data_IF_637044168973
#
_entry.id   IF_637044168973
#
_cell.length_a   1.000
_cell.length_b   1.000
_cell.length_c   1.000
_cell.angle_alpha   90.00
_cell.angle_beta   90.00
_cell.angle_gamma   90.00
#
_symmetry.space_group_name_H-M   'P 1'
#
loop_
_entity.id
_entity.type
_entity.pdbx_description
1 polymer ?
#
# COMPACT_ATOMS: atom_id res chain seq x y z
N UNK A 1 4.48 -18.10 -11.19
CA UNK A 1 4.88 -17.51 -12.63
C UNK A 1 6.23 -16.84 -12.87
N UNK A 2 6.03 -15.61 -12.33
CA UNK A 2 7.19 -15.23 -12.76
C UNK A 2 8.89 -15.56 -12.98
N UNK A 3 9.08 -16.57 -11.76
CA UNK A 3 10.13 -17.60 -11.30
C UNK A 3 10.37 -18.59 -13.16
N UNK A 4 8.97 -19.44 -13.15
CA UNK A 4 8.80 -20.10 -14.72
C UNK A 4 9.13 -19.17 -15.82
N UNK A 5 8.44 -18.07 -16.02
CA UNK A 5 9.00 -17.17 -17.39
C UNK A 5 10.58 -16.96 -16.87
N UNK A 6 11.00 -16.12 -16.07
CA UNK A 6 12.38 -16.19 -16.14
C UNK A 6 13.65 -17.19 -16.37
N UNK A 7 13.63 -18.69 -15.96
CA UNK A 7 14.41 -19.74 -16.38
C UNK A 7 14.08 -20.28 -17.39
N UNK A 8 12.63 -20.01 -18.07
CA UNK A 8 12.03 -20.30 -19.46
C UNK A 8 12.94 -19.54 -20.73
N UNK A 9 12.98 -17.91 -20.34
CA UNK A 9 13.71 -17.14 -21.16
C UNK A 9 15.20 -17.12 -21.12
N UNK A 10 15.87 -17.11 -19.82
CA UNK A 10 17.17 -17.67 -19.76
C UNK A 10 17.49 -19.12 -20.52
N UNK A 11 17.12 -19.72 -20.13
CA UNK A 11 17.65 -21.47 -20.70
C UNK A 11 16.84 -21.15 -22.85
N UNK A 12 16.18 -20.58 -23.35
CA UNK A 12 16.02 -20.77 -24.23
C UNK A 12 16.56 -19.71 -25.29
N UNK A 13 17.32 -18.50 -24.32
CA UNK A 13 17.88 -17.93 -25.18
C UNK A 13 19.43 -18.23 -25.14
N UNK A 14 20.10 -19.21 -24.91
CA UNK A 14 21.10 -19.78 -24.46
C UNK A 14 21.49 -19.01 -23.37
N UNK A 15 21.11 -18.80 -22.06
CA UNK A 15 21.44 -17.87 -21.19
C UNK A 15 21.94 -16.15 -21.51
N UNK A 16 21.31 -15.93 -22.32
CA UNK A 16 21.84 -14.10 -22.99
C UNK A 16 20.55 -13.53 -21.78
N UNK A 17 19.51 -13.96 -22.01
CA UNK A 17 18.17 -13.32 -21.32
C UNK A 17 18.60 -13.48 -19.75
N UNK A 18 19.23 -11.96 -18.52
CA UNK A 18 19.51 -12.33 -17.41
C UNK A 18 18.40 -13.14 -16.61
N UNK A 19 18.55 -13.39 -15.31
CA UNK A 19 17.64 -15.03 -14.57
C UNK A 19 16.78 -13.51 -13.74
N UNK A 20 17.26 -12.35 -13.59
CA UNK A 20 16.46 -11.37 -12.70
C UNK A 20 16.06 -10.17 -13.61
N UNK A 21 15.60 -10.54 -15.01
CA UNK A 21 15.09 -9.63 -16.12
C UNK A 21 14.20 -8.76 -15.30
N UNK A 22 13.80 -7.78 -15.80
CA UNK A 22 12.70 -6.96 -14.59
C UNK A 22 10.75 -7.43 -15.67
N UNK A 23 10.25 -7.69 -14.43
CA UNK A 23 8.81 -7.43 -15.32
C UNK A 23 7.97 -6.33 -14.16
N UNK A 24 7.07 -5.75 -14.98
CA UNK A 24 5.95 -5.03 -14.90
C UNK A 24 4.70 -5.33 -14.47
N UNK A 25 4.03 -5.04 -13.33
CA UNK A 25 2.60 -5.46 -13.33
C UNK A 25 1.72 -3.92 -12.79
N UNK A 26 0.29 -4.36 -12.94
CA UNK A 26 -0.34 -3.42 -12.60
C UNK A 26 -1.27 -3.99 -10.97
N UNK A 27 -1.38 -3.00 -10.28
CA UNK A 27 -2.38 -3.40 -9.40
C UNK A 27 -3.45 -3.63 -9.53
N UNK A 28 -4.34 -4.58 -9.00
CA UNK A 28 -5.76 -4.78 -9.27
C UNK A 28 -6.44 -3.08 -9.00
N UNK A 29 -7.10 -2.62 -10.30
CA UNK A 29 -8.54 -1.06 -9.46
C UNK A 29 -9.40 -1.58 -8.90
N UNK A 30 -10.08 -0.65 -8.35
CA UNK A 30 -11.54 -1.19 -7.66
C UNK A 30 -12.50 -1.31 -8.47
N UNK A 31 -13.19 -2.39 -7.99
CA UNK A 31 -14.24 -2.72 -9.30
C UNK A 31 -15.50 -1.57 -9.17
N UNK A 32 -16.23 -2.19 -9.75
CA UNK A 32 -17.35 -0.60 -10.10
C UNK A 32 -18.68 -0.95 -8.47
N UNK A 33 -18.41 -2.39 -8.24
CA UNK A 33 -19.61 -2.70 -7.10
C UNK A 33 -18.69 -3.50 -6.18
N UNK A 34 -18.83 -2.97 -4.56
CA UNK A 34 -17.87 -3.48 -3.44
C UNK A 34 -18.74 -5.17 -3.14
N UNK A 35 -17.83 -6.44 -3.62
CA UNK A 35 -17.83 -7.98 -3.07
C UNK A 35 -16.98 -8.99 -3.21
N UNK A 36 -15.76 -8.59 -4.34
CA UNK A 36 -15.58 -9.26 -4.69
C UNK A 36 -13.96 -9.75 -4.15
N UNK A 37 -13.54 -9.20 -2.76
CA UNK A 37 -12.28 -9.35 -1.82
C UNK A 37 -10.86 -8.64 -2.77
N UNK A 38 -11.12 -7.99 -3.55
CA UNK A 38 -9.98 -6.93 -4.40
C UNK A 38 -9.06 -6.35 -3.34
N UNK A 39 -9.18 -6.00 -1.75
CA UNK A 39 -8.21 -5.59 -1.49
C UNK A 39 -7.75 -7.11 -1.04
N UNK A 40 -7.95 -7.83 -0.53
CA UNK A 40 -7.15 -8.96 -0.60
C UNK A 40 -6.19 -9.91 -1.70
N UNK A 41 -6.72 -8.87 -2.90
CA UNK A 41 -5.84 -9.75 -4.34
C UNK A 41 -4.85 -8.27 -4.57
N UNK A 42 -4.88 -7.35 -4.23
CA UNK A 42 -4.05 -6.13 -4.40
C UNK A 42 -3.43 -6.84 -2.72
N UNK A 43 -3.24 -6.88 -2.02
CA UNK A 43 -2.19 -7.54 -0.73
C UNK A 43 -1.36 -8.51 -1.44
N UNK A 44 -2.03 -9.57 -2.10
CA UNK A 44 -1.14 -10.94 -2.97
C UNK A 44 -0.64 -10.39 -3.58
N UNK A 45 -0.82 -9.75 -4.69
CA UNK A 45 0.13 -8.97 -5.81
C UNK A 45 1.27 -8.25 -4.67
N UNK A 46 1.39 -7.72 -4.30
CA UNK A 46 2.37 -7.54 -3.34
C UNK A 46 3.47 -9.03 -2.24
N UNK A 47 2.80 -9.76 -2.37
CA UNK A 47 3.64 -10.80 -1.67
C UNK A 47 3.64 -10.70 -0.21
N UNK A 48 2.04 -9.89 0.16
CA UNK A 48 1.78 -9.20 1.83
C UNK A 48 2.83 -8.19 2.22
N UNK A 49 3.60 -7.44 1.27
CA UNK A 49 4.44 -6.28 1.58
C UNK A 49 3.84 -4.74 1.22
N UNK A 50 2.71 -4.96 0.70
CA UNK A 50 2.06 -3.47 0.10
C UNK A 50 2.87 -2.60 -0.81
N UNK A 51 4.21 -2.86 -1.06
CA UNK A 51 5.04 -2.50 -2.46
C UNK A 51 5.94 -3.35 -3.10
N UNK A 52 6.19 -2.95 -4.20
CA UNK A 52 7.15 -3.96 -5.40
C UNK A 52 7.59 -2.87 -5.59
N UNK A 53 9.31 -3.54 -6.09
CA UNK A 53 9.77 -4.44 -5.61
C UNK A 53 10.00 -4.97 -3.90
N UNK A 54 10.17 -5.84 -4.02
CA UNK A 54 10.39 -6.35 -2.02
C UNK A 54 11.58 -7.71 -2.34
N UNK A 55 11.81 -8.37 -1.25
CA UNK A 55 12.36 -9.21 -0.97
C UNK A 55 11.98 -10.35 -1.63
N UNK A 56 10.68 -10.82 -1.52
CA UNK A 56 10.13 -11.80 -2.46
C UNK A 56 10.06 -11.50 -3.92
N UNK A 57 10.13 -10.43 -4.32
CA UNK A 57 10.04 -9.70 -5.79
C UNK A 57 10.62 -9.34 -6.41
N UNK A 58 11.84 -9.73 -5.99
CA UNK A 58 12.76 -9.37 -7.05
C UNK A 58 12.88 -8.47 -8.47
N UNK A 59 13.21 -7.29 -8.73
CA UNK A 59 12.72 -6.66 -9.85
C UNK A 59 11.55 -6.88 -10.46
N UNK A 60 10.35 -6.68 -9.59
CA UNK A 60 9.28 -6.76 -10.15
C UNK A 60 8.69 -4.91 -9.39
N UNK A 61 8.20 -4.44 -10.65
CA UNK A 61 7.74 -3.28 -10.51
C UNK A 61 6.58 -3.37 -10.68
N UNK A 62 5.69 -2.28 -10.00
CA UNK A 62 3.92 -2.14 -9.60
C UNK A 62 3.67 -0.91 -10.09
N UNK A 63 2.56 -0.70 -10.99
CA UNK A 63 1.82 0.66 -10.95
C UNK A 63 0.58 0.28 -10.15
N UNK A 64 0.60 0.99 -8.72
CA UNK A 64 -0.17 1.81 -7.85
C UNK A 64 -1.80 1.85 -8.57
N UNK A 65 -2.67 1.20 -8.39
CA UNK A 65 -4.06 1.98 -9.58
C UNK A 65 -5.74 1.61 -8.06
N UNK A 66 -4.99 1.54 -7.01
CA UNK A 66 -6.51 1.12 -5.66
C UNK A 66 -7.05 2.86 -5.39
N UNK A 67 -6.62 3.70 -6.20
CA UNK A 67 -7.37 4.98 -6.17
C UNK A 67 -7.86 5.35 -7.52
N UNK A 68 -7.89 4.45 -8.57
CA UNK A 68 -8.42 4.53 -9.75
C UNK A 68 -9.43 4.32 -9.90
N UNK A 69 -10.79 4.19 -9.63
CA UNK A 69 -11.89 3.23 -9.49
C UNK A 69 -12.85 3.22 -11.18
N UNK A 70 -12.92 1.55 -11.26
CA UNK A 70 -13.55 1.23 -12.58
C UNK A 70 -14.62 2.05 -12.72
N UNK A 71 -15.25 2.77 -13.63
CA UNK A 71 -16.52 2.84 -14.22
C UNK A 71 -17.38 1.57 -14.70
N UNK A 72 -16.70 0.51 -15.33
CA UNK A 72 -17.34 -0.85 -16.02
C UNK A 72 -15.97 -1.74 -15.82
N UNK A 73 -16.44 -3.00 -16.16
CA UNK A 73 -15.19 -4.38 -16.43
C UNK A 73 -13.76 -3.79 -16.77
N UNK A 74 -13.77 -2.86 -18.03
CA UNK A 74 -12.39 -2.04 -17.95
C UNK A 74 -11.93 -0.16 -17.33
N UNK A 75 -10.72 -0.69 -16.23
CA UNK A 75 -10.40 0.49 -15.93
C UNK A 75 -10.40 1.65 -17.02
N UNK A 76 -11.22 2.89 -17.08
CA UNK A 76 -11.08 3.94 -17.64
C UNK A 76 -9.68 4.62 -17.64
N UNK A 77 -8.69 4.50 -16.44
CA UNK A 77 -7.79 5.78 -16.27
C UNK A 77 -6.30 4.63 -17.48
N UNK A 78 -6.41 4.05 -18.01
CA UNK A 78 -5.55 3.51 -18.36
C UNK A 78 -4.03 3.99 -19.06
N UNK A 79 -4.51 5.72 -19.02
CA UNK A 79 -3.19 6.54 -19.48
C UNK A 79 -2.28 6.32 -18.12
N UNK A 80 -3.13 7.09 -17.05
CA UNK A 80 -2.48 6.86 -15.99
C UNK A 80 -2.21 5.76 -15.10
N UNK A 81 -2.54 4.67 -15.44
CA UNK A 81 -1.83 3.52 -14.93
C UNK A 81 -0.59 3.21 -16.05
N UNK A 82 -0.83 3.49 -16.89
CA UNK A 82 0.72 3.32 -17.75
C UNK A 82 1.62 4.21 -17.36
N UNK A 83 1.12 5.40 -17.52
CA UNK A 83 2.42 6.40 -16.82
C UNK A 83 3.38 6.40 -15.45
N UNK A 84 2.30 5.67 -14.37
CA UNK A 84 2.72 4.92 -13.28
C UNK A 84 3.74 3.80 -13.36
N UNK A 85 3.60 3.34 -14.43
CA UNK A 85 3.80 1.75 -14.76
C UNK A 85 5.19 2.14 -15.40
N UNK A 86 5.57 3.50 -16.26
CA UNK A 86 6.41 3.96 -17.24
C UNK A 86 7.41 4.18 -15.94
N UNK A 87 7.08 4.99 -15.25
CA UNK A 87 8.06 5.89 -14.49
C UNK A 87 8.75 4.17 -12.79
N UNK A 88 8.31 3.63 -12.80
CA UNK A 88 8.54 2.32 -11.80
C UNK A 88 9.91 1.79 -13.00
N UNK A 89 8.95 1.46 -14.59
CA UNK A 89 9.88 0.96 -15.37
C UNK A 89 11.17 1.53 -15.50
N UNK A 90 11.32 3.25 -15.59
CA UNK A 90 12.53 3.74 -15.72
C UNK A 90 14.33 3.61 -14.53
N UNK A 91 13.26 3.36 -13.37
CA UNK A 91 13.78 3.11 -12.04
C UNK A 91 14.20 1.17 -12.13
N UNK A 92 13.39 0.50 -12.48
CA UNK A 92 13.83 -0.46 -12.01
C UNK A 92 14.36 -1.58 -13.41
N UNK A 93 14.23 -1.15 -14.35
CA UNK A 93 14.18 -1.68 -15.34
C UNK A 93 15.13 -1.07 -16.35
N UNK A 94 15.42 -0.07 -16.06
CA UNK A 94 16.83 1.22 -17.20
C UNK A 94 17.59 2.03 -15.56
N UNK A 95 17.12 1.64 -14.79
CA UNK A 95 17.99 1.98 -13.85
C UNK A 95 18.28 3.51 -14.08
N UNK A 96 17.24 4.22 -14.18
CA UNK A 96 17.44 5.99 -14.38
C UNK A 96 16.52 6.34 -13.10
N UNK A 97 16.74 7.25 -12.29
CA UNK A 97 16.32 7.96 -10.79
C UNK A 97 16.06 9.40 -11.78
N UNK A 98 16.49 9.53 -13.34
CA UNK A 98 15.83 10.80 -13.51
C UNK A 98 14.56 11.40 -13.29
N UNK A 99 13.77 10.56 -13.58
CA UNK A 99 11.69 10.89 -13.46
C UNK A 99 11.59 10.76 -12.15
N UNK A 100 12.37 10.56 -10.84
CA UNK A 100 12.50 10.84 -9.45
C UNK A 100 11.72 8.96 -9.17
N UNK A 101 11.22 9.29 -7.71
CA UNK A 101 10.17 7.74 -7.05
C UNK A 101 8.90 7.66 -7.70
N UNK A 102 8.70 6.29 -7.90
CA UNK A 102 7.78 5.72 -8.67
C UNK A 102 6.92 5.11 -7.77
N UNK A 103 6.83 4.92 -5.76
CA UNK A 103 6.37 4.21 -5.21
C UNK A 103 5.92 5.61 -4.33
N UNK A 104 4.17 4.94 -4.08
CA UNK A 104 3.76 5.87 -2.93
C UNK A 104 4.22 6.26 -1.58
N UNK A 105 4.36 6.56 -0.25
CA UNK A 105 4.78 6.91 0.77
C UNK A 105 4.31 5.26 1.68
N UNK A 106 5.22 4.33 2.39
CA UNK A 106 4.62 3.54 3.21
C UNK A 106 5.10 3.48 4.65
N UNK A 107 4.39 3.54 5.46
CA UNK A 107 4.66 3.26 7.22
C UNK A 107 5.95 2.59 7.47
N UNK A 108 7.14 3.38 8.06
CA UNK A 108 8.20 3.13 8.69
C UNK A 108 8.05 3.07 10.46
N UNK A 109 7.14 3.55 11.31
CA UNK A 109 7.21 3.61 12.50
C UNK A 109 5.70 4.02 12.90
N UNK A 110 5.18 3.34 13.89
CA UNK A 110 3.98 3.35 14.55
C UNK A 110 3.90 3.68 15.78
N UNK A 111 4.00 4.92 16.59
CA UNK A 111 3.77 5.38 17.97
C UNK A 111 2.63 5.06 18.21
N UNK A 112 1.97 4.86 19.49
CA UNK A 112 0.67 4.97 20.45
C UNK A 112 1.03 6.15 21.49
N UNK A 113 0.77 7.46 21.82
CA UNK A 113 0.71 8.05 22.86
C UNK A 113 -0.72 8.08 23.09
N UNK A 114 -1.55 7.64 24.48
CA UNK A 114 -2.77 7.82 24.43
C UNK A 114 -3.55 7.05 24.04
N UNK A 115 -4.48 8.05 23.59
CA UNK A 115 -5.44 7.73 22.46
C UNK A 115 -4.95 8.11 21.12
N UNK A 116 -3.64 8.26 20.74
CA UNK A 116 -3.61 8.99 19.67
C UNK A 116 -2.20 8.05 19.26
N UNK A 117 -2.73 7.40 17.98
CA UNK A 117 -1.99 6.33 17.01
C UNK A 117 -1.08 7.49 15.62
N UNK A 118 0.17 7.82 16.05
CA UNK A 118 1.26 8.01 14.53
C UNK A 118 1.59 7.56 14.40
N UNK A 119 1.83 7.48 12.55
CA UNK A 119 2.61 6.93 11.32
C UNK A 119 3.61 7.88 11.22
N UNK A 120 4.73 7.14 11.15
CA UNK A 120 5.44 8.03 10.27
C UNK A 120 5.99 7.01 9.54
N UNK A 121 5.57 7.55 8.02
CA UNK A 121 5.89 7.12 6.83
C UNK A 121 7.61 7.37 6.24
N UNK A 122 7.80 6.86 5.21
CA UNK A 122 9.54 6.07 5.30
C UNK A 122 9.82 7.46 4.33
N UNK A 123 9.23 8.60 3.78
CA UNK A 123 9.53 9.16 2.44
C UNK A 123 9.02 10.11 2.54
N UNK A 124 9.26 11.46 2.32
CA UNK A 124 9.05 12.73 2.07
C UNK A 124 8.15 13.34 2.53
N UNK A 125 7.46 14.27 2.66
CA UNK A 125 6.14 15.15 2.71
C UNK A 125 4.71 14.73 2.04
N UNK A 126 4.01 14.33 3.08
CA UNK A 126 2.52 13.89 2.35
C UNK A 126 1.67 15.21 2.13
N UNK A 127 1.04 14.66 1.15
CA UNK A 127 -0.27 15.34 0.84
C UNK A 127 -1.95 14.49 1.36
N UNK A 128 -2.31 14.61 2.45
CA UNK A 128 -3.36 14.48 3.14
C UNK A 128 -4.95 14.67 1.81
N UNK A 129 -5.21 14.29 1.62
CA UNK A 129 -5.92 14.40 0.53
C UNK A 129 -7.67 14.27 0.99
N UNK A 130 -7.37 13.21 2.06
CA UNK A 130 -9.00 12.77 2.63
C UNK A 130 -8.73 12.73 4.37
N UNK A 131 -9.44 13.01 5.42
CA UNK A 131 -9.62 12.55 6.58
C UNK A 131 -10.63 11.52 7.45
N UNK A 132 -11.58 11.30 5.81
CA UNK A 132 -12.99 10.92 6.06
C UNK A 132 -12.43 9.23 6.85
N UNK A 133 -13.86 9.23 7.55
CA UNK A 133 -13.77 7.65 8.74
C UNK A 133 -13.82 6.53 7.48
N UNK A 134 -12.98 5.54 7.26
CA UNK A 134 -13.10 4.66 6.62
C UNK A 134 -11.76 4.29 5.76
N UNK A 135 -10.66 4.83 5.59
CA UNK A 135 -9.35 4.97 4.94
C UNK A 135 -8.56 3.81 5.84
N UNK A 136 -8.75 4.22 7.19
CA UNK A 136 -8.23 3.44 8.31
C UNK A 136 -8.79 2.43 9.19
N UNK A 137 -8.52 1.49 9.46
CA UNK A 137 -9.19 0.80 10.39
C UNK A 137 -8.04 -0.01 11.36
N UNK A 138 -8.73 -0.06 12.93
CA UNK A 138 -7.93 -0.71 14.06
C UNK A 138 -8.36 -1.57 14.67
N UNK A 139 -7.57 -2.65 15.39
CA UNK A 139 -7.78 -3.87 15.60
C UNK A 139 -8.02 -3.55 16.69
N UNK A 140 -8.88 -3.37 18.15
CA UNK A 140 -8.65 -3.64 19.54
C UNK A 140 -9.30 -4.66 19.88
N UNK A 141 -8.32 -5.42 21.31
CA UNK A 141 -9.00 -6.34 21.53
C UNK A 141 -8.33 -6.02 23.09
N UNK A 142 -9.37 -7.15 24.22
CA UNK A 142 -8.50 -7.22 25.21
C UNK A 142 -7.58 -7.94 25.77
N UNK A 143 -7.04 -8.61 24.81
CA UNK A 143 -6.04 -9.23 24.90
C UNK A 143 -4.69 -9.11 23.60
N UNK A 144 -3.31 -8.62 24.26
CA UNK A 144 -2.63 -8.11 23.33
C UNK A 144 -2.16 -8.93 21.89
N UNK A 145 -2.12 -10.31 22.24
CA UNK A 145 -2.29 -11.00 21.51
C UNK A 145 -2.84 -11.07 20.20
N UNK A 146 -4.02 -10.77 20.09
CA UNK A 146 -5.17 -10.69 19.46
C UNK A 146 -4.93 -10.63 17.97
N UNK A 147 -5.53 -11.60 16.90
CA UNK A 147 -5.44 -11.26 15.53
C UNK A 147 -6.32 -10.91 15.33
N UNK A 148 -7.30 -9.51 14.76
CA UNK A 148 -8.55 -9.61 14.31
C UNK A 148 -9.26 -10.09 13.59
N UNK A 149 -10.44 -10.82 13.09
CA UNK A 149 -11.02 -11.21 12.70
C UNK A 149 -11.69 -10.89 11.12
N UNK A 150 -11.44 -10.63 9.80
CA UNK A 150 -12.44 -9.25 9.25
C UNK A 150 -13.73 -8.55 9.78
N UNK A 151 -14.18 -8.41 10.42
CA UNK A 151 -15.87 -8.08 10.85
C UNK A 151 -14.94 -7.48 12.77
N UNK A 152 -13.93 -7.51 13.00
CA UNK A 152 -13.35 -7.12 13.91
C UNK A 152 -12.63 -5.77 14.31
N UNK A 153 -12.96 -5.19 13.11
CA UNK A 153 -11.79 -3.84 12.76
C UNK A 153 -12.68 -2.69 12.51
N UNK A 154 -12.09 -1.77 13.50
CA UNK A 154 -13.16 -0.06 13.59
C UNK A 154 -12.40 0.93 12.83
N UNK A 155 -13.53 1.42 12.26
CA UNK A 155 -12.69 3.05 11.56
C UNK A 155 -12.45 3.90 12.36
N UNK A 156 -10.93 4.43 11.71
CA UNK A 156 -10.86 5.68 12.58
C UNK A 156 -10.41 6.61 11.22
N UNK A 157 -10.09 8.18 12.26
CA UNK A 157 -10.03 9.32 10.95
C UNK A 157 -8.64 9.78 11.20
N UNK A 158 -8.15 10.52 10.81
CA UNK A 158 -7.19 11.64 10.45
C UNK A 158 -7.36 12.73 11.37
N UNK A 159 -6.75 12.97 12.48
CA UNK A 159 -6.68 14.12 12.97
C UNK A 159 -5.85 15.22 13.13
N UNK A 160 -4.43 15.15 12.57
CA UNK A 160 -3.52 15.68 12.29
C UNK A 160 -2.25 15.18 11.26
N UNK A 161 -2.04 15.66 10.30
CA UNK A 161 -0.91 15.31 9.47
C UNK A 161 0.30 16.62 9.72
N UNK A 162 1.88 16.16 9.83
CA UNK A 162 2.54 16.39 9.65
C UNK A 162 4.06 16.59 8.81
N UNK A 163 4.57 16.91 8.52
CA UNK A 163 6.05 16.31 7.27
C UNK A 163 5.64 15.27 6.61
N UNK A 164 6.35 13.93 7.55
CA UNK A 164 5.87 12.78 6.46
C UNK A 164 4.88 11.95 7.98
N UNK A 165 4.01 12.34 8.67
CA UNK A 165 3.14 11.76 9.04
C UNK A 165 1.84 11.91 9.75
N UNK A 166 1.10 10.77 9.87
CA UNK A 166 -0.31 11.34 9.86
C UNK A 166 -0.57 10.64 11.76
N UNK A 167 -1.62 11.01 12.35
CA UNK A 167 -2.12 11.37 13.65
C UNK A 167 -3.34 10.53 13.52
N UNK A 168 -3.71 9.49 14.10
CA UNK A 168 -5.11 8.75 13.82
C UNK A 168 -5.51 8.64 15.41
N UNK A 169 -6.94 8.79 16.07
CA UNK A 169 -7.92 9.12 16.88
C UNK A 169 -8.27 7.41 17.43
N UNK A 170 -7.45 6.83 18.89
CA UNK A 170 -7.91 5.70 18.81
C UNK A 170 -9.17 5.34 19.07
N UNK A 171 -10.48 4.17 18.48
CA UNK A 171 -11.51 4.78 19.30
C UNK A 171 -12.12 3.94 19.94
N UNK A 172 -11.09 2.85 20.56
CA UNK A 172 -11.32 2.09 22.24
C UNK A 172 -10.24 2.44 23.04
N UNK A 173 -10.64 1.66 24.59
CA UNK A 173 -9.96 1.99 25.64
C UNK A 173 -8.75 0.45 25.68
N UNK A 174 -9.27 -0.23 24.57
CA UNK A 174 -8.57 -1.85 24.96
C UNK A 174 -7.21 -1.58 24.55
N UNK A 175 -6.18 -2.85 23.82
CA UNK A 175 -4.83 -2.71 23.47
C UNK A 175 -4.91 -2.49 21.86
N UNK A 176 -4.63 -2.05 21.31
CA UNK A 176 -4.54 -1.95 19.56
C UNK A 176 -3.60 -3.40 18.98
N UNK A 177 -4.29 -3.90 18.36
CA UNK A 177 -3.27 -5.29 18.27
C UNK A 177 -3.27 -5.47 16.80
N UNK A 178 -4.23 -4.29 15.80
CA UNK A 178 -3.42 -4.09 14.47
C UNK A 178 -4.29 -2.94 13.76
N UNK A 179 -3.47 -3.03 12.63
CA UNK A 179 -3.77 -1.40 11.87
C UNK A 179 -3.81 -1.67 10.65
N UNK A 180 -4.86 -1.38 9.72
CA UNK A 180 -5.02 -1.90 8.27
C UNK A 180 -5.51 -0.47 8.05
N UNK A 181 -4.73 -0.09 6.40
CA UNK A 181 -5.10 1.22 5.49
C UNK A 181 -5.49 0.75 4.15
N UNK A 182 -6.89 1.10 3.61
CA UNK A 182 -7.17 1.09 2.27
C UNK A 182 -7.78 -0.29 2.29
N UNK A 183 -8.42 -1.23 3.32
CA UNK A 183 -8.48 -2.16 3.07
C UNK A 183 -10.13 -2.50 2.67
N UNK A 184 -10.62 -1.97 1.55
CA UNK A 184 -11.93 -2.09 1.26
C UNK A 184 -11.73 -2.06 -0.39
N UNK A 185 -12.57 -2.76 -1.48
CA UNK A 185 -12.37 -3.25 -2.50
C UNK A 185 -12.58 -1.54 -3.37
N UNK A 186 -13.14 -0.99 -2.31
CA UNK A 186 -13.47 0.53 -3.09
C UNK A 186 -13.09 1.11 -1.89
N UNK A 187 -11.77 1.55 -1.65
CA UNK A 187 -10.72 1.94 -0.67
C UNK A 187 -11.34 3.58 -0.72
N UNK A 188 -11.03 4.64 -1.81
CA UNK A 188 -11.46 6.07 -2.18
C UNK A 188 -12.06 6.33 -3.27
N UNK A 189 -12.77 7.42 -3.31
CA UNK A 189 -13.00 8.05 -4.93
C UNK A 189 -11.41 8.37 -5.59
N UNK A 190 -11.72 8.43 -6.89
CA UNK A 190 -10.96 9.09 -8.25
C UNK A 190 -9.75 9.89 -7.36
N UNK A 191 -8.69 9.32 -7.19
CA UNK A 191 -7.45 10.59 -6.69
C UNK A 191 -7.28 11.14 -5.57
N UNK A 192 -8.47 10.46 -4.39
CA UNK A 192 -8.65 11.04 -3.82
C UNK A 192 -8.43 10.01 -2.06
N UNK A 193 -7.22 9.22 -1.95
CA UNK A 193 -7.29 8.01 -1.00
C UNK A 193 -6.63 8.87 0.49
N UNK A 194 -6.47 8.57 0.96
CA UNK A 194 -5.97 9.78 1.94
C UNK A 194 -4.96 10.15 2.39
N UNK A 195 -3.83 9.07 2.01
CA UNK A 195 -2.45 9.13 2.30
C UNK A 195 -1.62 9.93 1.00
N UNK A 196 -1.31 10.43 0.22
CA UNK A 196 -0.43 10.90 -1.07
C UNK A 196 1.23 11.35 -0.86
N UNK A 197 2.00 10.84 -1.72
CA UNK A 197 3.43 11.60 -1.55
C UNK A 197 3.61 13.05 -2.15
N UNK A 198 3.75 13.86 -1.59
CA UNK A 198 4.10 15.40 -1.93
C UNK A 198 4.32 15.23 -3.23
N UNK A 199 5.80 14.39 -3.53
CA UNK A 199 6.57 14.57 -4.48
C UNK A 199 5.86 14.08 -6.03
N UNK A 200 5.52 12.76 -6.00
CA UNK A 200 5.23 12.33 -7.35
C UNK A 200 3.29 11.99 -6.75
N UNK A 201 2.71 12.51 -6.22
CA UNK A 201 1.19 12.33 -6.21
C UNK A 201 0.27 10.88 -6.41
N UNK A 202 1.91 10.41 -5.91
CA UNK A 202 1.45 8.50 -5.92
C UNK A 202 0.60 7.95 -3.99
N UNK A 203 -0.24 7.49 -4.26
CA UNK A 203 -1.01 7.24 -2.75
C UNK A 203 -0.13 6.15 -2.36
N UNK A 204 -0.10 6.12 -0.52
CA UNK A 204 0.15 5.07 0.02
C UNK A 204 -0.30 3.66 -0.35
N UNK A 205 0.22 2.31 -0.47
CA UNK A 205 -0.81 1.33 -1.03
C UNK A 205 -1.52 0.80 0.24
N UNK A 206 -1.99 -0.18 -0.14
CA UNK A 206 -3.06 -1.10 1.23
C UNK A 206 -1.89 -1.30 2.10
N UNK A 207 -2.03 -1.83 3.14
CA UNK A 207 -1.29 -2.28 4.19
C UNK A 207 -2.35 -3.22 5.20
N UNK A 208 -1.80 -4.12 5.77
CA UNK A 208 -2.10 -4.67 7.28
C UNK A 208 -1.19 -5.24 8.22
N UNK A 209 -0.78 -4.68 9.71
CA UNK A 209 0.11 -4.88 10.55
C UNK A 209 -0.88 -5.61 11.66
N UNK A 210 -0.60 -6.59 11.75
CA UNK A 210 -1.08 -7.23 12.88
C UNK A 210 -0.11 -7.39 14.26
N UNK A 211 -0.19 -6.43 14.59
CA UNK A 211 0.77 -6.02 15.89
C UNK A 211 0.82 -5.24 17.16
N UNK A 212 1.23 -5.63 18.03
CA UNK A 212 0.62 -4.94 19.78
C UNK A 212 1.31 -3.26 19.06
N UNK A 213 0.18 -2.32 19.59
CA UNK A 213 1.16 -1.09 19.37
C UNK A 213 1.05 -0.64 21.06
N UNK A 214 1.73 -0.88 22.06
CA UNK A 214 1.37 -0.34 23.51
C UNK A 214 1.32 0.99 23.52
N UNK A 215 1.13 1.48 24.48
CA UNK A 215 1.18 3.02 25.09
C UNK A 215 2.37 3.61 25.41
N UNK A 216 3.27 4.46 24.76
CA UNK A 216 4.17 5.13 25.22
C UNK A 216 5.46 4.23 24.41
N UNK A 217 5.13 3.58 23.23
CA UNK A 217 5.88 2.61 22.38
C UNK A 217 5.64 3.11 21.54
N UNK A 218 7.15 2.50 20.37
CA UNK A 218 7.45 3.00 19.16
C UNK A 218 7.67 1.28 18.14
N UNK A 219 6.77 0.90 17.45
CA UNK A 219 6.85 -0.02 16.68
C UNK A 219 7.32 0.71 15.28
N UNK A 220 8.71 -0.98 14.53
CA UNK A 220 9.13 -0.01 13.51
C UNK A 220 8.24 -1.33 12.62
N UNK A 221 8.12 -0.94 10.93
CA UNK A 221 7.41 -1.54 10.20
C UNK A 221 8.24 -2.10 9.25
#
# INVERSE_FOLDING_TARGET
MVRGWRMNWFQKTNEQTALLFPFGQVQLAPPVDNNDGFYKVRWYQTHEYGFTPNSELNNIFMAVAMDLPGSSTNPPYKRQIADRLSLAAFQVAYLDQSEGRFQGPFPASISRMDSILTIEYDLGTLEVRSTDNGNFELCCSADEGTICEENEWTTTTIIASEGNSVALLIPCSDYVTGLRYAWSDIPCSLELCAVYSSENSLPAPPFVLNENFPNGATVNV
#
